data_IF_936239017794
#
_entry.id   IF_936239017794
#
_cell.length_a   1.000
_cell.length_b   1.000
_cell.length_c   1.000
_cell.angle_alpha   90.00
_cell.angle_beta   90.00
_cell.angle_gamma   90.00
#
_symmetry.space_group_name_H-M   'P 1'
#
loop_
_entity.id
_entity.type
_entity.pdbx_description
1 polymer ?
#
# COMPACT_ATOMS: atom_id res chain seq x y z
N UNK A 1 -13.01 -14.82 -23.46
CA UNK A 1 -14.25 -15.63 -22.31
C UNK A 1 -15.11 -14.69 -21.95
N UNK A 2 -16.18 -15.67 -21.62
CA UNK A 2 -17.79 -14.86 -20.81
C UNK A 2 -17.56 -14.88 -19.44
N UNK A 3 -16.99 -15.94 -18.82
CA UNK A 3 -17.43 -15.69 -17.29
C UNK A 3 -15.78 -16.84 -16.82
N UNK A 4 -15.91 -16.71 -15.64
CA UNK A 4 -14.65 -17.52 -14.83
C UNK A 4 -15.87 -18.28 -13.74
N UNK A 5 -15.63 -19.51 -12.79
CA UNK A 5 -15.90 -19.91 -11.96
C UNK A 5 -14.81 -20.06 -10.96
N UNK A 6 -14.69 -19.18 -10.09
CA UNK A 6 -14.01 -19.62 -9.32
C UNK A 6 -14.62 -20.82 -8.04
N UNK A 7 -13.77 -21.32 -7.28
CA UNK A 7 -13.94 -23.18 -6.25
C UNK A 7 -15.57 -22.44 -5.03
N UNK A 8 -15.18 -21.39 -5.11
CA UNK A 8 -16.49 -21.01 -4.32
C UNK A 8 -16.02 -19.24 -4.00
N UNK A 9 -17.04 -18.80 -3.15
CA UNK A 9 -16.97 -17.16 -3.32
C UNK A 9 -16.09 -16.65 -2.12
N UNK A 10 -16.62 -15.40 -1.08
CA UNK A 10 -15.51 -15.36 -0.16
C UNK A 10 -15.26 -16.63 0.70
N UNK A 11 -16.28 -17.25 1.10
CA UNK A 11 -15.86 -18.54 2.04
C UNK A 11 -16.15 -19.83 1.21
N UNK A 12 -15.60 -20.95 1.71
CA UNK A 12 -16.04 -22.28 1.01
C UNK A 12 -17.22 -22.24 1.22
N UNK A 13 -18.12 -22.34 1.69
CA UNK A 13 -19.91 -22.27 2.02
C UNK A 13 -20.47 -21.07 0.61
N UNK A 14 -20.25 -20.47 0.36
CA UNK A 14 -20.53 -19.75 -0.51
C UNK A 14 -20.16 -20.23 -2.01
N UNK A 15 -21.46 -21.29 -2.59
CA UNK A 15 -21.04 -21.79 -3.71
C UNK A 15 -22.75 -21.90 -4.44
N UNK A 16 -22.53 -21.88 -5.49
CA UNK A 16 -22.04 -21.44 -6.61
C UNK A 16 -21.32 -19.71 -6.78
N UNK A 17 -20.06 -19.79 -7.30
CA UNK A 17 -19.36 -18.56 -7.74
C UNK A 17 -19.05 -18.58 -8.76
N UNK A 18 -19.05 -17.11 -9.58
CA UNK A 18 -19.28 -16.61 -10.67
C UNK A 18 -18.39 -15.37 -11.34
N UNK A 19 -17.54 -15.36 -11.89
CA UNK A 19 -17.20 -13.91 -12.31
C UNK A 19 -17.99 -13.86 -13.96
N UNK A 20 -18.79 -12.98 -14.52
CA UNK A 20 -19.53 -12.71 -15.62
C UNK A 20 -19.41 -10.99 -15.80
N UNK A 21 -19.43 -10.73 -16.88
CA UNK A 21 -20.47 -9.74 -17.68
C UNK A 21 -21.58 -9.64 -18.10
N UNK A 22 -22.11 -8.43 -17.97
CA UNK A 22 -23.66 -8.25 -18.06
C UNK A 22 -23.24 -8.33 -20.71
N UNK A 23 -22.57 -7.89 -20.60
CA UNK A 23 -21.79 -7.73 -21.76
C UNK A 23 -20.51 -7.82 -22.27
N UNK A 24 -20.57 -8.55 -23.68
CA UNK A 24 -19.10 -8.55 -23.95
C UNK A 24 -18.07 -10.10 -23.12
N UNK A 25 -16.83 -9.81 -23.46
CA UNK A 25 -15.66 -11.13 -22.58
C UNK A 25 -14.92 -10.09 -21.14
N UNK A 26 -14.74 -11.04 -20.32
CA UNK A 26 -13.83 -10.55 -19.38
C UNK A 26 -12.61 -9.62 -19.65
N UNK A 27 -12.58 -8.16 -19.41
CA UNK A 27 -11.14 -8.24 -19.67
C UNK A 27 -9.91 -8.37 -19.19
N UNK A 28 -9.83 -9.49 -18.82
CA UNK A 28 -8.98 -10.54 -18.21
C UNK A 28 -8.58 -11.88 -18.68
N UNK A 29 -6.89 -12.09 -18.45
CA UNK A 29 -7.03 -13.44 -18.91
C UNK A 29 -5.67 -14.07 -17.71
N UNK A 30 -6.05 -15.72 -17.38
CA UNK A 30 -5.64 -16.21 -16.34
C UNK A 30 -4.65 -16.67 -16.87
N UNK A 31 -3.06 -16.56 -16.84
CA UNK A 31 -1.87 -17.21 -17.94
C UNK A 31 -1.64 -18.29 -16.92
N UNK A 32 -1.41 -18.48 -15.53
CA UNK A 32 -1.57 -19.31 -15.14
C UNK A 32 -2.21 -19.41 -13.76
N UNK A 33 -2.24 -20.61 -12.88
CA UNK A 33 -2.40 -20.58 -11.25
C UNK A 33 -4.31 -21.13 -11.80
N UNK A 34 -5.09 -20.36 -10.95
CA UNK A 34 -6.13 -20.52 -10.35
C UNK A 34 -6.92 -19.84 -9.35
N UNK A 35 -7.03 -18.57 -9.47
CA UNK A 35 -7.52 -17.81 -8.66
C UNK A 35 -8.72 -17.71 -8.28
N UNK A 36 -9.06 -17.66 -6.85
CA UNK A 36 -10.10 -17.62 -5.93
C UNK A 36 -10.63 -15.99 -6.05
N UNK A 37 -12.26 -16.30 -5.74
CA UNK A 37 -13.19 -14.99 -6.45
C UNK A 37 -12.44 -13.94 -5.17
N UNK A 38 -11.90 -14.12 -3.80
CA UNK A 38 -11.17 -13.25 -2.71
C UNK A 38 -9.81 -12.33 -4.12
N UNK A 39 -8.82 -13.23 -5.06
CA UNK A 39 -8.18 -12.87 -5.56
C UNK A 39 -8.34 -11.88 -6.92
N UNK A 40 -9.69 -11.85 -7.34
CA UNK A 40 -10.27 -11.68 -8.41
C UNK A 40 -10.42 -10.03 -8.02
N UNK A 41 -10.86 -9.95 -6.62
CA UNK A 41 -11.34 -8.50 -5.81
C UNK A 41 -10.22 -8.13 -5.06
N UNK A 42 -9.10 -8.36 -5.49
CA UNK A 42 -7.83 -7.65 -5.42
C UNK A 42 -6.44 -7.57 -6.43
N UNK A 43 -7.20 -8.41 -7.07
CA UNK A 43 -6.89 -8.21 -8.29
C UNK A 43 -7.11 -6.61 -9.50
N UNK A 44 -8.61 -6.75 -9.39
CA UNK A 44 -9.22 -5.46 -9.90
C UNK A 44 -8.68 -4.59 -9.36
N UNK A 45 -9.54 -4.52 -8.20
CA UNK A 45 -9.05 -3.03 -7.27
C UNK A 45 -7.32 -2.70 -7.22
N UNK A 46 -6.38 -3.74 -7.17
CA UNK A 46 -5.16 -3.25 -7.11
C UNK A 46 -4.94 -2.59 -8.80
N UNK A 47 -5.20 -3.10 -10.18
CA UNK A 47 -5.29 -2.45 -11.15
C UNK A 47 -5.43 -1.43 -11.31
N UNK A 48 -7.16 -1.08 -10.89
CA UNK A 48 -7.52 0.72 -10.87
C UNK A 48 -6.95 1.62 -10.35
N UNK A 49 -5.97 1.04 -9.75
CA UNK A 49 -5.08 1.58 -8.16
C UNK A 49 -3.75 1.78 -9.40
N UNK A 50 -3.38 0.96 -9.32
CA UNK A 50 -1.37 1.52 -10.34
C UNK A 50 -1.88 2.11 -11.51
N UNK A 51 -3.22 1.83 -12.43
CA UNK A 51 -3.49 2.25 -13.44
C UNK A 51 -3.35 4.20 -13.30
N UNK A 52 -4.57 4.67 -12.20
CA UNK A 52 -4.60 5.93 -11.94
C UNK A 52 -2.94 6.49 -11.44
N UNK A 53 -2.38 5.82 -10.43
CA UNK A 53 -1.33 6.45 -10.25
C UNK A 53 -0.46 6.47 -11.56
N UNK A 54 0.19 5.53 -12.58
CA UNK A 54 0.50 5.89 -13.84
C UNK A 54 -0.05 6.99 -14.78
N UNK A 55 -1.46 7.07 -14.46
CA UNK A 55 -1.84 8.51 -15.35
C UNK A 55 -1.78 9.58 -14.40
N UNK A 56 -1.88 9.75 -12.93
CA UNK A 56 -1.76 10.97 -12.55
C UNK A 56 0.26 11.71 -12.74
N UNK A 57 0.58 10.55 -12.27
CA UNK A 57 2.55 11.00 -12.11
C UNK A 57 3.00 10.49 -13.64
N UNK A 58 2.74 9.79 -14.53
CA UNK A 58 3.54 9.32 -15.77
C UNK A 58 4.47 8.57 -15.36
N UNK A 59 4.84 8.19 -14.18
CA UNK A 59 5.57 6.93 -13.72
C UNK A 59 5.02 5.93 -13.27
N UNK A 60 6.11 4.58 -13.60
CA UNK A 60 5.40 3.44 -13.89
C UNK A 60 5.36 2.86 -11.80
N UNK A 61 4.48 2.38 -11.56
CA UNK A 61 3.57 2.14 -10.07
C UNK A 61 3.33 0.50 -10.35
N UNK A 62 3.22 0.63 -9.02
CA UNK A 62 2.95 -0.70 -8.20
C UNK A 62 2.35 -0.81 -6.96
N UNK A 63 1.41 -2.00 -6.60
CA UNK A 63 0.67 -2.24 -5.40
C UNK A 63 0.97 -3.75 -4.80
N UNK A 64 1.01 -3.46 -3.47
CA UNK A 64 0.36 -4.65 -2.80
C UNK A 64 -0.62 -4.61 -2.13
N UNK A 65 -1.49 -5.32 -2.72
CA UNK A 65 -3.11 -5.92 -1.80
C UNK A 65 -3.58 -6.83 -0.98
N UNK A 66 -3.94 -6.86 0.13
CA UNK A 66 -4.39 -7.92 1.12
C UNK A 66 -5.63 -7.60 1.24
N UNK A 67 -6.74 -8.57 1.21
CA UNK A 67 -8.24 -8.49 1.57
C UNK A 67 -8.80 -6.82 1.29
N UNK A 68 -8.75 -7.07 -0.08
CA UNK A 68 -9.06 -5.80 -0.95
C UNK A 68 -8.79 -4.23 -0.29
N UNK A 69 -7.82 -4.43 0.49
CA UNK A 69 -7.11 -3.39 0.47
C UNK A 69 -5.84 -3.28 0.19
N UNK A 70 -4.95 -2.15 -0.05
CA UNK A 70 -3.35 -1.63 -0.41
C UNK A 70 -2.72 -1.69 0.87
N UNK A 71 -2.13 -2.78 1.00
CA UNK A 71 -0.84 -2.98 1.94
C UNK A 71 0.10 -1.51 1.58
N UNK A 72 0.31 -1.25 0.76
CA UNK A 72 1.57 -0.69 -0.60
C UNK A 72 1.19 -0.36 -1.24
N UNK A 73 1.03 1.20 -1.81
CA UNK A 73 1.60 1.06 -3.26
C UNK A 73 2.92 2.54 -3.43
N UNK A 74 3.73 1.88 -4.33
CA UNK A 74 4.54 2.91 -4.40
C UNK A 74 4.66 3.08 -6.37
N UNK A 75 5.43 4.43 -6.47
CA UNK A 75 5.99 5.10 -7.64
C UNK A 75 7.36 4.13 -8.09
N UNK A 76 7.93 3.84 -9.05
CA UNK A 76 8.77 3.28 -9.92
C UNK A 76 10.21 4.66 -10.03
N UNK A 77 10.28 4.48 -8.86
CA UNK A 77 11.94 5.58 -8.11
C UNK A 77 12.72 4.80 -8.00
N UNK A 78 14.00 4.92 -8.34
CA UNK A 78 15.24 4.33 -7.59
C UNK A 78 15.34 3.60 -5.89
N UNK A 79 15.42 3.00 -5.51
CA UNK A 79 16.14 2.12 -4.47
C UNK A 79 17.69 2.59 -3.79
N UNK A 80 17.28 3.69 -2.76
CA UNK A 80 17.78 3.90 -1.76
C UNK A 80 18.90 2.85 -0.90
N UNK A 81 20.29 2.80 -0.99
CA UNK A 81 20.80 1.67 -0.32
C UNK A 81 20.41 0.88 0.59
N UNK A 82 19.28 1.97 1.86
CA UNK A 82 18.85 1.61 2.72
C UNK A 82 17.59 0.48 2.75
N UNK A 83 16.60 1.69 1.69
CA UNK A 83 15.60 0.14 0.87
C UNK A 83 15.97 -0.72 0.20
N UNK A 84 17.29 -0.69 -0.15
CA UNK A 84 17.54 -2.55 -0.75
C UNK A 84 17.56 -3.00 0.04
N UNK A 85 18.44 -2.93 1.48
CA UNK A 85 18.88 -3.72 2.36
C UNK A 85 18.00 -4.26 3.09
N UNK A 86 16.57 -3.07 3.67
CA UNK A 86 15.25 -3.18 4.26
C UNK A 86 14.31 -4.32 3.25
N UNK A 87 14.16 -3.75 2.20
CA UNK A 87 13.79 -4.53 1.42
C UNK A 87 14.36 -5.97 0.62
N UNK A 88 14.82 -6.40 1.24
CA UNK A 88 15.79 -7.39 0.70
C UNK A 88 16.02 -7.97 -0.86
N UNK A 89 16.33 -6.49 -1.39
CA UNK A 89 16.56 -6.05 -2.88
C UNK A 89 17.59 -6.93 -3.99
N UNK A 90 17.30 -7.60 -5.14
CA UNK A 90 18.58 -7.48 -5.62
C UNK A 90 19.80 -6.26 -5.73
N UNK A 91 20.77 -7.11 -6.04
CA UNK A 91 21.88 -6.18 -5.69
C UNK A 91 22.07 -5.85 -7.69
N UNK A 92 22.71 -4.66 -8.16
CA UNK A 92 22.59 -4.36 -9.26
C UNK A 92 21.76 -3.26 -9.52
N UNK A 93 21.64 -2.81 -11.39
CA UNK A 93 20.40 -1.91 -11.65
C UNK A 93 19.21 -2.65 -11.25
N UNK A 94 17.94 -2.27 -11.42
CA UNK A 94 16.21 -2.66 -11.22
C UNK A 94 15.69 -1.71 -12.25
N UNK A 95 14.55 -2.33 -12.63
CA UNK A 95 14.02 -2.02 -13.84
C UNK A 95 13.10 -0.66 -13.00
N UNK A 96 12.37 0.34 -13.52
CA UNK A 96 11.50 0.83 -12.76
C UNK A 96 10.55 0.37 -12.10
N UNK A 97 9.83 -0.30 -12.70
CA UNK A 97 8.39 -1.50 -12.38
C UNK A 97 8.59 -2.41 -11.46
N UNK A 98 10.18 -2.55 -11.34
CA UNK A 98 10.54 -3.39 -10.20
C UNK A 98 10.88 -2.87 -9.36
N UNK A 99 11.44 -1.78 -9.18
CA UNK A 99 11.59 -0.45 -7.67
C UNK A 99 10.44 -0.31 -7.36
N UNK A 100 9.13 -0.08 -8.18
CA UNK A 100 8.01 -0.08 -7.45
C UNK A 100 7.35 -0.76 -6.83
N UNK A 101 7.17 -2.12 -7.50
CA UNK A 101 6.99 -3.18 -6.86
C UNK A 101 7.46 -3.53 -5.38
N UNK A 102 8.92 -3.41 -5.18
CA UNK A 102 9.95 -3.34 -4.21
C UNK A 102 9.37 -2.40 -3.22
N UNK A 103 9.17 -1.50 -3.35
CA UNK A 103 8.81 -0.27 -2.77
C UNK A 103 7.39 -0.75 -1.73
N UNK A 104 6.29 -0.78 -2.96
CA UNK A 104 4.97 -0.92 -2.85
C UNK A 104 4.79 -2.08 -1.44
N UNK A 105 5.50 -3.05 -1.68
CA UNK A 105 5.74 -4.43 -0.84
C UNK A 105 6.62 -3.68 0.34
N UNK A 106 7.30 -3.17 0.08
CA UNK A 106 8.70 -2.71 1.27
C UNK A 106 6.96 -1.84 2.61
N UNK A 107 6.21 -1.15 1.76
CA UNK A 107 5.41 0.01 2.75
C UNK A 107 4.95 -0.48 4.25
N UNK A 108 4.72 -2.24 4.23
CA UNK A 108 4.39 -2.64 5.15
C UNK A 108 4.30 -4.52 5.13
N UNK A 109 5.80 -4.68 5.41
CA UNK A 109 6.21 -6.23 4.81
C UNK A 109 5.40 -7.53 5.22
N UNK A 110 4.75 -6.98 6.48
CA UNK A 110 3.92 -8.26 7.00
C UNK A 110 2.20 -8.33 6.69
N UNK A 111 1.73 -7.11 6.18
CA UNK A 111 0.82 -7.00 5.67
C UNK A 111 0.89 -7.48 4.05
N UNK A 112 2.00 -7.62 3.62
CA UNK A 112 2.22 -7.99 2.35
C UNK A 112 2.57 -9.47 2.10
N UNK A 113 2.20 -10.14 3.26
CA UNK A 113 2.61 -11.46 3.17
C UNK A 113 1.25 -12.04 2.62
N UNK A 114 1.48 -12.82 1.39
CA UNK A 114 0.32 -13.48 0.75
C UNK A 114 -0.42 -12.40 -0.04
N UNK A 115 0.36 -11.54 -0.40
CA UNK A 115 -0.49 -10.00 -1.27
C UNK A 115 -0.85 -10.79 -2.54
N UNK A 116 -1.49 -9.98 -3.05
CA UNK A 116 -1.72 -9.92 -4.79
C UNK A 116 -1.01 -8.64 -5.02
N UNK A 117 -0.02 -9.15 -5.98
CA UNK A 117 0.49 -7.73 -6.79
C UNK A 117 0.02 -7.25 -8.25
N UNK A 118 -0.01 -5.97 -7.93
CA UNK A 118 -0.43 -5.17 -9.21
C UNK A 118 1.08 -4.19 -9.57
N UNK A 119 0.77 -4.16 -11.04
CA UNK A 119 2.11 -3.64 -11.97
C UNK A 119 1.29 -2.54 -12.90
N UNK A 120 1.26 -1.23 -13.15
CA UNK A 120 0.83 -0.30 -14.18
C UNK A 120 1.80 -0.53 -15.65
N UNK A 121 2.65 -1.47 -15.51
CA UNK A 121 3.47 -1.97 -16.75
C UNK A 121 3.21 -2.97 -16.99
N UNK A 122 3.54 -3.69 -18.14
CA UNK A 122 4.55 -4.66 -18.27
C UNK A 122 5.39 -5.42 -17.11
N UNK A 123 5.23 -6.53 -17.13
CA UNK A 123 5.67 -7.03 -15.63
C UNK A 123 7.38 -8.17 -16.30
N UNK A 124 8.75 -7.06 -15.81
CA UNK A 124 9.92 -8.03 -16.53
C UNK A 124 10.32 -9.18 -15.40
N UNK A 125 11.56 -9.28 -15.85
CA UNK A 125 12.56 -10.40 -15.03
C UNK A 125 12.98 -9.78 -14.02
N UNK A 126 13.25 -8.68 -13.61
CA UNK A 126 13.52 -8.13 -12.44
C UNK A 126 12.60 -8.44 -11.20
N UNK A 127 11.04 -7.96 -12.30
CA UNK A 127 10.26 -7.85 -10.83
C UNK A 127 9.98 -9.14 -10.78
N UNK A 128 9.98 -10.29 -11.46
CA UNK A 128 9.60 -11.51 -11.81
C UNK A 128 10.73 -12.24 -10.68
N UNK A 129 11.77 -12.19 -10.53
CA UNK A 129 12.35 -12.61 -9.74
C UNK A 129 12.74 -12.10 -8.28
N UNK A 130 12.38 -10.80 -8.31
CA UNK A 130 12.04 -10.46 -6.88
C UNK A 130 10.99 -11.49 -6.21
N UNK A 131 9.64 -10.90 -6.67
CA UNK A 131 8.62 -11.45 -6.94
C UNK A 131 8.66 -13.38 -6.53
N UNK A 132 9.42 -13.85 -7.43
CA UNK A 132 9.26 -15.11 -7.22
C UNK A 132 10.42 -16.09 -5.67
N UNK A 133 10.97 -14.70 -5.08
CA UNK A 133 11.15 -15.36 -3.81
C UNK A 133 10.51 -14.37 -2.32
N UNK A 134 9.73 -14.06 -2.91
CA UNK A 134 8.46 -13.46 -1.50
C UNK A 134 7.23 -14.59 -1.65
N UNK A 135 6.51 -14.58 -0.65
CA UNK A 135 5.45 -14.97 -0.33
C UNK A 135 4.30 -14.03 -0.64
N UNK A 136 3.69 -14.66 -2.13
CA UNK A 136 2.90 -13.69 -2.71
C UNK A 136 1.49 -14.87 -3.02
N UNK A 137 0.10 -14.01 -3.77
CA UNK A 137 -0.50 -15.65 -3.97
C UNK A 137 -0.84 -15.02 -5.73
N UNK A 138 -0.57 -14.06 -6.09
CA UNK A 138 -0.96 -13.82 -7.29
C UNK A 138 -0.19 -12.48 -7.89
N UNK A 139 -0.42 -12.09 -9.23
CA UNK A 139 0.00 -10.88 -9.88
C UNK A 139 -0.88 -10.26 -10.88
N UNK A 140 -1.57 -9.34 -10.97
CA UNK A 140 -2.19 -8.40 -12.44
C UNK A 140 -0.87 -7.91 -12.95
N UNK A 141 -0.99 -7.72 -14.28
CA UNK A 141 -0.38 -6.33 -15.16
C UNK A 141 -0.64 -6.30 -16.52
N UNK A 142 -0.49 -5.39 -17.36
CA UNK A 142 -1.00 -5.38 -18.86
C UNK A 142 -0.45 -6.45 -19.68
N UNK A 143 0.71 -7.17 -19.25
CA UNK A 143 1.42 -7.93 -20.01
C UNK A 143 2.61 -8.69 -19.54
N UNK A 144 3.33 -9.15 -19.93
CA UNK A 144 4.50 -9.86 -19.25
C UNK A 144 5.44 -10.44 -20.48
N UNK A 145 7.06 -10.13 -19.98
CA UNK A 145 7.60 -10.69 -20.72
C UNK A 145 7.64 -12.06 -20.73
N UNK A 146 8.49 -13.05 -22.11
CA UNK A 146 8.49 -14.23 -21.93
C UNK A 146 9.30 -14.80 -20.47
N UNK A 147 10.57 -14.28 -20.49
CA UNK A 147 11.35 -14.52 -19.00
C UNK A 147 10.62 -14.41 -17.80
N UNK A 148 9.70 -13.49 -17.33
CA UNK A 148 9.09 -13.00 -16.71
C UNK A 148 8.19 -14.27 -16.55
N UNK A 149 7.30 -14.71 -17.23
CA UNK A 149 6.04 -15.66 -17.23
C UNK A 149 6.53 -16.98 -17.49
N UNK A 150 8.31 -16.99 -17.53
CA UNK A 150 8.57 -18.48 -17.15
C UNK A 150 8.87 -18.10 -15.89
N UNK A 151 9.70 -17.56 -15.14
CA UNK A 151 10.05 -17.37 -13.88
C UNK A 151 8.87 -17.85 -12.63
N UNK A 152 7.96 -16.91 -13.16
CA UNK A 152 6.34 -16.81 -12.38
C UNK A 152 5.27 -18.54 -12.55
N UNK A 153 5.41 -18.92 -13.32
CA UNK A 153 5.02 -20.51 -13.93
C UNK A 153 5.71 -21.20 -13.16
N UNK A 154 7.27 -20.99 -12.55
CA UNK A 154 8.30 -21.96 -11.49
C UNK A 154 7.65 -21.84 -10.28
N UNK A 155 6.54 -20.54 -10.08
CA UNK A 155 6.40 -20.13 -8.55
C UNK A 155 5.41 -21.00 -7.87
N UNK A 156 5.63 -21.78 -6.66
CA UNK A 156 4.89 -22.35 -6.12
C UNK A 156 4.11 -23.71 -6.68
N UNK A 157 5.26 -24.25 -7.55
CA UNK A 157 5.33 -25.68 -8.17
C UNK A 157 4.13 -25.28 -8.91
N UNK A 158 4.35 -24.50 -10.05
CA UNK A 158 3.32 -24.48 -11.11
C UNK A 158 2.26 -23.92 -10.86
N UNK A 159 1.82 -23.55 -9.36
CA UNK A 159 0.33 -22.83 -8.58
C UNK A 159 0.47 -21.78 -8.73
N UNK A 160 1.38 -20.74 -8.68
CA UNK A 160 1.50 -19.03 -8.61
C UNK A 160 0.08 -18.31 -9.49
N UNK A 161 -0.44 -17.44 -9.46
CA UNK A 161 -1.82 -16.93 -9.76
C UNK A 161 -1.16 -15.66 -11.04
N UNK A 162 -1.39 -15.57 -11.66
CA UNK A 162 -0.76 -15.02 -13.03
C UNK A 162 -1.67 -14.55 -13.84
N UNK A 163 -2.61 -13.61 -13.98
CA UNK A 163 -3.86 -13.14 -14.56
C UNK A 163 -2.99 -11.61 -15.38
N UNK A 164 -3.29 -11.67 -17.12
CA UNK A 164 -2.74 -10.57 -18.00
C UNK A 164 -4.90 -9.84 -17.92
N UNK A 165 -4.33 -8.50 -17.70
CA UNK A 165 -5.61 -7.36 -18.22
C UNK A 165 -5.67 -6.51 -19.13
N UNK A 166 -6.87 -6.44 -20.15
CA UNK A 166 -6.81 -5.47 -20.92
C UNK A 166 -6.64 -3.86 -20.36
N UNK A 167 -5.94 -2.95 -21.08
CA UNK A 167 -5.20 -1.83 -20.34
C UNK A 167 -6.72 -1.01 -21.03
N UNK A 168 -6.64 -1.11 -22.25
CA UNK A 168 -7.64 -0.40 -22.80
C UNK A 168 -9.03 -0.41 -22.38
N UNK A 169 -9.69 -1.76 -21.54
CA UNK A 169 -11.00 -1.60 -21.26
C UNK A 169 -11.45 -0.37 -20.40
N UNK A 170 -12.72 -0.48 -20.43
CA UNK A 170 -13.58 1.05 -19.40
C UNK A 170 -14.68 0.55 -18.68
N UNK A 171 -14.88 0.36 -17.81
CA UNK A 171 -16.07 -0.02 -16.98
C UNK A 171 -17.47 0.78 -17.74
N UNK A 172 -18.15 0.21 -17.02
CA UNK A 172 -19.54 0.66 -17.71
C UNK A 172 -20.05 1.43 -16.75
N UNK A 173 -20.58 3.10 -16.88
CA UNK A 173 -21.00 4.33 -16.29
C UNK A 173 -21.79 4.18 -15.23
N UNK A 174 -22.49 2.96 -15.05
CA UNK A 174 -23.10 2.75 -13.85
C UNK A 174 -22.75 1.17 -13.49
N UNK A 175 -22.72 1.21 -11.61
CA UNK A 175 -22.04 -0.02 -11.34
C UNK A 175 -23.42 -0.64 -10.34
N UNK A 176 -23.23 -1.73 -10.10
CA UNK A 176 -24.49 -2.73 -9.46
C UNK A 176 -23.97 -3.27 -8.72
N UNK A 177 -24.30 -2.77 -6.52
CA UNK A 177 -23.99 -3.75 -5.90
C UNK A 177 -25.42 -4.61 -5.10
N UNK A 178 -25.50 -5.75 -4.97
CA UNK A 178 -26.72 -6.39 -4.03
C UNK A 178 -26.24 -6.17 -2.69
N UNK A 179 -27.07 -6.13 -1.98
CA UNK A 179 -27.30 -6.26 -0.12
C UNK A 179 -28.36 -6.83 0.16
N UNK A 180 -28.47 -7.84 0.61
CA UNK A 180 -29.64 -8.46 1.06
C UNK A 180 -30.95 -8.33 0.48
N UNK A 181 -30.50 -8.63 -0.55
CA UNK A 181 -31.06 -9.02 -1.98
C UNK A 181 -32.29 -7.32 -2.59
N UNK A 182 -31.49 -6.35 -2.07
CA UNK A 182 -31.90 -5.12 -2.70
C UNK A 182 -30.48 -4.61 -3.37
N UNK A 183 -30.78 -4.59 -4.68
CA UNK A 183 -29.69 -4.03 -5.51
C UNK A 183 -29.27 -1.89 -5.45
N UNK A 184 -28.44 -1.98 -5.48
CA UNK A 184 -28.01 -0.62 -5.30
C UNK A 184 -27.36 -0.10 -6.56
N UNK A 185 -27.25 0.99 -6.92
CA UNK A 185 -26.83 1.24 -8.56
C UNK A 185 -26.43 2.76 -8.43
N UNK A 186 -25.29 2.99 -9.06
CA UNK A 186 -24.35 4.23 -8.60
C UNK A 186 -24.15 4.69 -9.94
N UNK A 187 -23.57 5.65 -9.89
CA UNK A 187 -21.87 6.05 -11.01
C UNK A 187 -20.58 5.56 -10.77
N UNK A 188 -20.22 4.75 -11.79
CA UNK A 188 -19.08 4.33 -11.70
C UNK A 188 -17.64 5.37 -11.14
N UNK A 189 -17.11 5.22 -10.25
CA UNK A 189 -16.48 6.36 -9.32
C UNK A 189 -14.80 6.35 -10.75
N UNK A 190 -15.50 6.88 -11.76
CA UNK A 190 -14.35 7.53 -12.69
C UNK A 190 -13.39 8.85 -12.37
N UNK A 191 -13.64 9.74 -10.78
CA UNK A 191 -13.02 10.17 -10.64
C UNK A 191 -11.15 10.66 -10.68
N UNK A 192 -11.03 11.21 -11.64
CA UNK A 192 -9.58 11.58 -11.87
C UNK A 192 -8.64 12.51 -11.37
N UNK A 193 -7.88 11.83 -10.33
CA UNK A 193 -7.35 12.48 -9.12
C UNK A 193 -5.69 13.07 -9.58
N UNK A 194 -5.57 14.35 -10.06
CA UNK A 194 -4.95 15.17 -10.77
C UNK A 194 -4.22 16.26 -9.64
N UNK A 195 -3.02 16.78 -10.52
CA UNK A 195 -3.12 18.26 -9.29
C UNK A 195 -3.39 19.24 -9.31
N UNK A 196 -4.47 19.34 -10.27
CA UNK A 196 -5.81 20.43 -10.26
C UNK A 196 -6.44 20.73 -8.53
N UNK A 197 -6.55 19.31 -8.23
CA UNK A 197 -7.11 19.37 -6.99
C UNK A 197 -6.14 19.68 -5.50
N UNK A 198 -4.78 19.89 -6.12
CA UNK A 198 -4.05 20.15 -4.72
C UNK A 198 -4.10 22.07 -5.11
N UNK A 199 -4.51 22.65 -5.55
CA UNK A 199 -4.43 24.53 -5.97
C UNK A 199 -5.12 25.63 -4.66
N UNK A 200 -6.31 24.39 -3.88
CA UNK A 200 -6.48 24.88 -2.68
C UNK A 200 -6.08 25.14 -1.50
N UNK A 201 -4.47 25.35 -1.56
CA UNK A 201 -3.94 25.60 -0.12
C UNK A 201 -4.28 26.46 0.97
N UNK A 202 -4.86 25.87 1.96
CA UNK A 202 -5.66 26.79 3.18
C UNK A 202 -4.61 26.99 4.20
N UNK A 203 -3.15 26.89 4.20
CA UNK A 203 -2.69 27.54 5.26
C UNK A 203 -1.82 28.15 5.09
N UNK A 204 -1.07 28.99 5.85
CA UNK A 204 0.05 30.19 5.55
C UNK A 204 1.20 29.64 5.00
N UNK A 205 1.90 28.16 5.13
CA UNK A 205 3.15 27.69 4.45
C UNK A 205 1.87 27.33 2.94
N UNK A 206 2.35 27.45 1.84
CA UNK A 206 1.93 27.47 0.62
C UNK A 206 2.97 26.27 -0.28
N UNK A 207 4.33 26.69 0.11
CA UNK A 207 5.17 25.95 -0.66
C UNK A 207 5.05 24.47 -1.11
N UNK A 208 4.53 23.90 -1.92
CA UNK A 208 5.12 22.43 -2.66
C UNK A 208 5.52 22.16 -3.49
N UNK A 209 6.14 21.08 -2.93
CA UNK A 209 7.04 20.80 -3.97
C UNK A 209 6.84 19.87 -5.30
N UNK A 210 7.45 19.34 -6.56
CA UNK A 210 6.61 18.31 -7.43
C UNK A 210 6.92 17.04 -6.18
N UNK A 211 7.42 16.56 -5.70
CA UNK A 211 8.03 15.39 -4.61
C UNK A 211 6.67 15.43 -3.79
N UNK A 212 6.19 16.66 -3.42
CA UNK A 212 5.21 17.06 -2.10
C UNK A 212 4.04 16.65 -3.10
N UNK A 213 3.85 17.35 -4.28
CA UNK A 213 2.41 16.78 -4.66
C UNK A 213 2.40 15.19 -5.41
N UNK A 214 3.47 14.67 -5.86
CA UNK A 214 3.32 13.75 -6.58
C UNK A 214 3.02 12.78 -5.19
N UNK A 215 3.36 13.25 -4.16
CA UNK A 215 3.28 12.42 -2.87
C UNK A 215 1.79 12.51 -2.09
N UNK A 216 1.27 13.72 -2.40
CA UNK A 216 -0.70 14.56 -2.06
C UNK A 216 -1.40 13.60 -3.05
N UNK A 217 -0.50 13.13 -4.33
CA UNK A 217 -1.45 12.07 -5.37
C UNK A 217 -1.84 10.66 -5.07
N UNK A 218 -0.27 10.14 -5.02
CA UNK A 218 -0.10 9.14 -4.56
C UNK A 218 -1.19 8.89 -2.88
N UNK A 219 -1.10 9.69 -2.20
CA UNK A 219 -1.83 9.61 -0.64
C UNK A 219 -3.86 9.38 -0.99
N UNK A 220 -3.79 10.04 -2.18
CA UNK A 220 -5.73 10.17 -2.74
C UNK A 220 -5.80 9.52 -3.21
N UNK A 221 -5.15 8.46 -4.42
CA UNK A 221 -5.01 7.68 -5.01
C UNK A 221 -5.06 6.29 -4.52
N UNK A 222 -4.47 5.97 -3.34
CA UNK A 222 -4.41 4.47 -2.81
C UNK A 222 -5.49 4.66 -2.06
N UNK A 223 -6.44 5.82 -1.15
CA UNK A 223 -7.22 5.84 -0.35
C UNK A 223 -8.55 5.96 -1.28
N UNK A 224 -8.56 6.25 -2.48
CA UNK A 224 -9.46 6.02 -3.07
C UNK A 224 -10.24 4.45 -3.35
N UNK A 225 -9.17 3.98 -3.89
CA UNK A 225 -8.86 2.42 -3.39
C UNK A 225 -8.57 1.58 -2.42
N UNK A 226 -9.13 2.04 -1.04
CA UNK A 226 -9.02 1.87 0.47
C UNK A 226 -9.79 1.95 1.42
N UNK A 227 -10.58 0.40 1.66
CA UNK A 227 -11.80 0.85 2.82
C UNK A 227 -12.01 1.61 3.89
N UNK A 228 -12.67 2.10 3.75
CA UNK A 228 -13.12 3.73 4.28
C UNK A 228 -13.77 3.37 6.16
N UNK A 229 -13.48 4.25 6.92
CA UNK A 229 -12.44 5.39 6.71
C UNK A 229 -11.02 4.75 6.53
N UNK A 230 -10.38 5.69 5.90
CA UNK A 230 -9.06 5.65 5.64
C UNK A 230 -8.06 6.79 5.44
N UNK A 231 -6.75 6.50 6.08
CA UNK A 231 -5.65 7.42 6.41
C UNK A 231 -4.47 6.91 5.38
N UNK A 232 -3.42 7.42 4.29
CA UNK A 232 -2.45 7.02 4.25
C UNK A 232 -1.35 7.63 4.38
N UNK A 233 -0.35 7.90 4.70
CA UNK A 233 1.43 8.13 5.18
C UNK A 233 2.04 7.62 4.07
N UNK A 234 2.67 8.58 3.01
CA UNK A 234 3.46 8.70 2.03
C UNK A 234 4.81 9.38 2.27
N UNK A 235 5.77 8.74 1.49
CA UNK A 235 7.08 9.45 1.64
C UNK A 235 7.84 9.05 0.18
N UNK A 236 8.45 9.99 -0.36
CA UNK A 236 9.27 9.54 -1.58
C UNK A 236 8.71 8.95 -2.48
N UNK A 237 7.31 8.67 -3.19
CA UNK A 237 6.56 7.97 -3.48
C UNK A 237 6.24 6.96 -3.30
N UNK A 238 6.35 6.07 -2.21
CA UNK A 238 5.68 5.43 -1.86
C UNK A 238 4.58 5.56 -0.58
N UNK A 239 3.99 4.72 -0.03
CA UNK A 239 3.31 4.69 0.62
C UNK A 239 3.95 4.36 2.06
N UNK A 240 4.27 4.47 3.49
CA UNK A 240 4.90 3.96 4.36
C UNK A 240 3.87 3.76 5.59
N UNK A 241 2.31 3.70 5.46
CA UNK A 241 1.49 3.47 6.43
C UNK A 241 -0.01 3.37 6.10
N UNK A 242 -0.75 2.65 5.83
CA UNK A 242 -2.14 2.42 5.12
C UNK A 242 -2.89 2.13 6.56
N UNK A 243 -3.95 2.92 7.19
CA UNK A 243 -5.21 2.74 7.85
C UNK A 243 -6.43 2.69 7.10
N UNK A 244 -6.81 1.68 7.44
CA UNK A 244 -8.01 1.33 6.68
C UNK A 244 -9.29 0.78 7.61
N UNK A 245 -10.31 1.14 7.00
CA UNK A 245 -12.00 0.24 7.80
C UNK A 245 -11.94 0.20 9.03
N UNK A 246 -11.53 2.06 9.37
CA UNK A 246 -11.78 2.64 10.69
C UNK A 246 -12.96 3.07 11.33
N UNK A 247 -14.15 2.92 12.12
CA UNK A 247 -15.13 3.65 12.34
C UNK A 247 -14.56 5.25 12.94
N UNK A 248 -13.93 5.57 13.13
CA UNK A 248 -13.17 6.96 14.04
C UNK A 248 -11.76 7.29 12.94
N UNK A 249 -12.30 8.31 12.43
CA UNK A 249 -10.56 9.05 11.98
C UNK A 249 -9.43 9.22 13.10
N UNK A 250 -9.51 9.55 14.05
CA UNK A 250 -8.49 9.33 14.53
C UNK A 250 -7.94 8.30 14.64
N UNK A 251 -8.81 7.12 15.33
CA UNK A 251 -8.24 6.05 15.18
C UNK A 251 -7.24 5.06 13.76
N UNK A 252 -8.14 6.07 13.12
CA UNK A 252 -7.55 5.24 11.67
C UNK A 252 -6.19 6.25 11.39
N UNK A 253 -6.24 7.60 11.44
CA UNK A 253 -4.63 7.85 11.86
C UNK A 253 -3.66 7.65 12.49
N UNK A 254 -4.64 7.17 13.70
CA UNK A 254 -3.16 6.58 14.49
C UNK A 254 -2.53 4.98 14.52
N UNK A 255 -3.34 4.56 13.57
CA UNK A 255 -2.96 3.01 12.81
C UNK A 255 -2.21 3.33 12.00
N UNK A 256 -2.55 4.14 10.93
CA UNK A 256 -1.87 4.57 10.00
C UNK A 256 0.06 5.34 10.23
N UNK A 257 -0.56 5.97 11.15
CA UNK A 257 0.69 6.89 11.45
C UNK A 257 1.88 5.91 12.31
N UNK A 258 1.19 4.79 13.21
CA UNK A 258 1.81 3.69 13.61
C UNK A 258 2.59 2.67 12.59
N UNK A 259 2.12 2.17 11.49
CA UNK A 259 2.74 1.78 10.78
C UNK A 259 3.65 2.62 9.98
N UNK A 260 3.81 3.95 9.77
CA UNK A 260 4.75 4.61 9.01
C UNK A 260 5.73 4.68 9.87
N UNK A 261 5.22 4.54 11.70
CA UNK A 261 7.00 5.26 12.29
C UNK A 261 7.10 3.45 12.74
N UNK A 262 6.83 2.39 12.28
CA UNK A 262 7.27 0.77 12.31
C UNK A 262 8.16 0.56 10.97
N UNK A 263 7.84 1.55 9.91
CA UNK A 263 8.65 1.89 8.94
C UNK A 263 9.59 2.04 8.97
N UNK A 264 9.76 3.31 9.36
CA UNK A 264 10.47 4.66 9.84
C UNK A 264 12.39 3.57 10.74
N UNK A 265 11.16 2.22 12.06
CA UNK A 265 12.11 2.01 12.50
C UNK A 265 13.01 1.05 12.57
N UNK A 266 11.82 0.25 11.10
CA UNK A 266 13.13 -0.73 10.61
C UNK A 266 14.30 0.11 9.76
N UNK A 267 14.93 1.40 9.73
CA UNK A 267 15.79 1.83 9.36
C UNK A 267 16.90 1.99 10.39
N UNK A 268 16.34 1.88 11.64
CA UNK A 268 17.50 2.38 12.94
C UNK A 268 18.38 1.49 13.23
N UNK A 269 19.70 1.91 13.63
CA UNK A 269 21.32 1.62 13.21
C UNK A 269 20.72 -0.39 14.05
N UNK A 270 20.37 -0.30 15.39
CA UNK A 270 20.44 -1.42 15.80
C UNK A 270 19.40 -2.26 15.30
N UNK A 271 18.30 -1.98 14.55
CA UNK A 271 17.85 -3.47 13.66
C UNK A 271 18.00 -3.24 12.26
N UNK A 272 18.79 -2.56 11.64
CA UNK A 272 20.14 -2.86 10.46
C UNK A 272 21.03 -3.60 10.86
N UNK A 273 21.51 -3.33 12.27
CA UNK A 273 22.32 -4.58 12.60
C UNK A 273 22.32 -5.58 13.43
N UNK A 274 21.12 -6.16 13.08
CA UNK A 274 20.26 -7.69 13.72
C UNK A 274 21.14 -8.93 13.41
N UNK A 275 21.83 -9.53 13.87
CA UNK A 275 22.41 -10.66 13.59
C UNK A 275 21.40 -12.10 13.30
N UNK A 276 20.91 -12.45 12.26
CA UNK A 276 19.99 -13.59 11.91
C UNK A 276 20.57 -14.91 11.76
N UNK A 277 20.15 -16.07 12.34
CA UNK A 277 20.49 -17.22 12.01
C UNK A 277 20.91 -17.40 10.79
N UNK A 278 21.66 -18.51 10.18
CA UNK A 278 21.97 -19.19 9.00
C UNK A 278 21.00 -19.25 8.48
N UNK A 279 20.32 -19.37 7.15
CA UNK A 279 19.47 -19.98 6.42
C UNK A 279 17.00 -19.07 6.84
N UNK A 280 17.54 -18.52 7.79
CA UNK A 280 16.50 -18.27 7.94
C UNK A 280 15.14 -17.62 6.59
N UNK A 281 14.42 -18.08 6.97
CA UNK A 281 13.37 -17.43 5.93
C UNK A 281 12.78 -15.68 5.86
N UNK A 282 12.80 -15.50 4.98
CA UNK A 282 12.55 -13.65 4.62
C UNK A 282 11.02 -13.75 5.65
N UNK A 283 10.05 -14.40 5.72
CA UNK A 283 8.95 -13.96 6.33
C UNK A 283 9.48 -14.23 7.96
N UNK A 284 9.84 -15.28 8.81
CA UNK A 284 10.12 -15.27 9.99
C UNK A 284 11.39 -14.32 10.29
N UNK A 285 12.22 -13.79 9.30
CA UNK A 285 13.13 -12.57 9.76
C UNK A 285 12.12 -11.17 9.35
N UNK A 286 11.10 -11.27 8.81
CA UNK A 286 10.20 -10.21 8.56
C UNK A 286 9.59 -9.87 10.46
N UNK A 287 8.79 -11.12 10.39
CA UNK A 287 7.83 -11.05 12.12
C UNK A 287 8.98 -10.73 12.96
N UNK A 288 10.35 -11.10 13.10
CA UNK A 288 11.45 -11.35 14.39
C UNK A 288 11.77 -9.61 14.07
N UNK A 289 12.01 -8.98 12.87
CA UNK A 289 11.94 -7.63 12.97
C UNK A 289 10.89 -6.44 13.61
N UNK A 290 9.37 -7.27 13.45
CA UNK A 290 8.52 -6.23 13.71
C UNK A 290 8.43 -6.32 15.16
N UNK A 291 8.14 -7.81 15.73
CA UNK A 291 8.27 -8.21 17.45
C UNK A 291 9.33 -7.31 17.75
N UNK A 292 10.78 -7.54 17.32
CA UNK A 292 11.39 -6.65 18.21
C UNK A 292 11.73 -5.46 18.06
N UNK A 293 11.04 -4.52 16.84
CA UNK A 293 10.37 -3.40 16.95
C UNK A 293 9.37 -2.55 18.23
N UNK A 294 8.22 -4.11 18.25
CA UNK A 294 7.47 -3.46 18.96
C UNK A 294 7.69 -4.03 20.53
N UNK A 295 6.93 -3.10 21.53
CA UNK A 295 7.11 -3.01 22.83
C UNK A 295 6.64 -4.78 23.60
N UNK A 296 6.47 -5.63 22.32
CA UNK A 296 6.25 -7.31 22.68
C UNK A 296 7.19 -8.16 22.66
N UNK A 297 8.32 -7.75 22.54
CA UNK A 297 9.47 -8.23 21.99
C UNK A 297 10.38 -9.34 23.33
N UNK A 298 9.25 -8.97 24.30
CA UNK A 298 9.75 -10.09 25.16
C UNK A 298 9.89 -11.08 24.70
N UNK A 299 8.74 -12.05 24.04
CA UNK A 299 9.02 -13.17 23.58
C UNK A 299 10.27 -13.51 22.32
N UNK A 300 10.39 -13.16 21.64
CA UNK A 300 11.31 -12.89 20.62
C UNK A 300 12.74 -13.40 21.37
N UNK A 301 13.07 -12.47 22.73
CA UNK A 301 14.11 -11.67 23.29
C UNK A 301 14.28 -13.31 24.43
N UNK A 302 13.25 -13.76 24.71
CA UNK A 302 13.27 -14.71 25.67
C UNK A 302 14.25 -15.96 26.17
N UNK A 303 15.00 -16.14 26.97
CA UNK A 303 16.14 -17.14 27.15
C UNK A 303 15.48 -18.62 26.54
N UNK A 304 16.15 -19.62 25.26
CA UNK A 304 16.26 -20.55 24.82
C UNK A 304 14.95 -20.26 23.59
N UNK A 305 14.55 -18.77 23.10
CA UNK A 305 13.95 -18.81 22.03
C UNK A 305 14.68 -17.76 21.00
N UNK A 306 15.20 -16.94 22.00
CA UNK A 306 16.49 -15.21 20.65
C UNK A 306 17.07 -16.78 20.01
N UNK A 307 17.97 -17.61 20.79
CA UNK A 307 18.62 -18.72 19.67
C UNK A 307 18.00 -18.85 18.39
N UNK A 308 16.93 -19.19 18.82
CA UNK A 308 16.51 -19.54 17.15
C UNK A 308 16.30 -18.56 15.91
N UNK A 309 16.38 -17.88 16.31
CA UNK A 309 16.31 -15.98 15.44
C UNK A 309 17.69 -15.66 15.36
N UNK A 310 18.03 -15.51 16.14
CA UNK A 310 19.87 -14.43 16.27
C UNK A 310 20.57 -15.38 16.53
N UNK A 311 22.43 -14.80 16.11
CA UNK A 311 23.48 -15.40 16.58
C UNK A 311 24.00 -14.37 17.29
N UNK A 312 23.17 -13.69 18.03
CA UNK A 312 23.57 -12.83 19.17
C UNK A 312 22.55 -12.49 19.60
N UNK A 313 21.98 -12.42 21.25
CA UNK A 313 21.15 -12.17 21.68
C UNK A 313 21.01 -10.21 21.48
N UNK A 314 20.20 -9.65 20.51
CA UNK A 314 19.91 -8.17 20.48
C UNK A 314 19.86 -7.58 21.68
N UNK A 315 20.40 -6.51 22.14
CA UNK A 315 19.92 -5.13 22.78
C UNK A 315 18.55 -4.82 22.81
N UNK A 316 18.00 -4.30 23.68
CA UNK A 316 16.26 -3.73 23.31
C UNK A 316 16.42 -3.07 23.01
N UNK A 317 15.39 -2.35 21.67
CA UNK A 317 15.27 -1.02 21.38
C UNK A 317 14.73 -0.42 22.28
N UNK A 318 14.85 0.81 23.31
CA UNK A 318 14.27 1.38 24.40
C UNK A 318 13.16 1.96 24.04
N UNK A 319 12.32 2.80 24.41
CA UNK A 319 11.05 3.81 24.23
C UNK A 319 11.76 5.46 23.75
N UNK A 320 12.50 5.56 24.82
CA UNK A 320 13.64 6.68 24.47
C UNK A 320 14.17 6.44 22.75
N UNK A 321 15.40 5.25 22.88
CA UNK A 321 15.51 4.99 21.09
C UNK A 321 14.34 5.67 20.16
N UNK A 322 13.25 4.88 20.36
CA UNK A 322 12.34 4.83 19.09
C UNK A 322 11.89 6.53 18.99
N UNK A 323 11.39 6.79 20.26
CA UNK A 323 11.06 8.29 20.12
C UNK A 323 12.32 9.06 19.33
N UNK A 324 13.23 8.88 20.17
CA UNK A 324 14.46 9.93 19.72
C UNK A 324 14.16 9.47 17.45
N UNK A 325 14.65 8.15 17.22
CA UNK A 325 14.78 7.95 16.26
C UNK A 325 13.69 8.18 15.33
N UNK A 326 11.97 8.51 15.53
CA UNK A 326 10.59 8.53 15.49
C UNK A 326 11.10 10.69 14.87
N UNK A 327 11.63 10.94 16.20
CA UNK A 327 11.53 12.60 15.80
C UNK A 327 12.42 13.19 14.52
N UNK A 328 13.48 12.26 14.48
CA UNK A 328 14.33 12.41 12.35
C UNK A 328 13.48 12.76 11.86
N UNK A 329 11.90 11.72 11.28
CA UNK A 329 11.42 11.51 10.14
C UNK A 329 10.85 13.18 9.68
N UNK A 330 11.05 13.01 8.66
CA UNK A 330 10.28 14.75 8.08
C UNK A 330 10.08 13.74 6.50
N UNK A 331 9.79 15.54 6.27
CA UNK A 331 9.26 15.03 4.44
C UNK A 331 7.68 14.31 4.05
N UNK A 332 7.53 14.16 5.29
CA UNK A 332 6.07 12.96 4.98
C UNK A 332 4.70 13.99 4.65
N UNK A 333 4.20 13.26 3.55
CA UNK A 333 2.69 13.58 3.37
C UNK A 333 1.71 13.01 4.29
N UNK A 334 0.44 13.72 4.52
CA UNK A 334 -0.91 12.69 4.57
C UNK A 334 -2.09 12.87 4.16
N UNK A 335 -2.82 11.66 3.87
CA UNK A 335 -4.16 12.09 2.76
C UNK A 335 -4.99 11.18 3.55
N UNK A 336 -6.22 11.64 3.81
CA UNK A 336 -7.67 11.64 4.26
C UNK A 336 -8.60 11.46 3.13
N UNK A 337 -9.10 9.89 3.58
CA UNK A 337 -10.28 10.18 2.34
C UNK A 337 -11.68 11.16 2.72
N UNK A 338 -11.58 11.73 3.90
CA UNK A 338 -12.52 12.73 4.32
C UNK A 338 -11.74 13.29 5.53
N UNK A 339 -12.49 14.69 5.73
CA UNK A 339 -12.25 15.87 6.60
C UNK A 339 -11.24 15.22 7.81
N UNK A 340 -10.24 15.91 8.16
CA UNK A 340 -10.30 15.95 9.90
C UNK A 340 -11.04 16.52 10.73
N UNK A 341 -12.13 16.16 11.47
CA UNK A 341 -12.91 16.31 12.02
C UNK A 341 -12.49 17.40 13.20
N UNK A 342 -11.01 16.70 14.04
CA UNK A 342 -10.67 17.64 14.72
C UNK A 342 -8.68 17.84 15.01
N UNK A 343 -8.09 19.11 15.18
CA UNK A 343 -6.92 19.06 15.19
C UNK A 343 -6.22 18.16 15.78
N UNK A 344 -6.31 17.14 16.59
CA UNK A 344 -5.81 15.86 16.76
C UNK A 344 -5.34 14.83 16.01
N UNK A 345 -5.59 14.69 14.77
CA UNK A 345 -5.47 14.07 13.48
C UNK A 345 -4.22 14.64 13.16
N UNK A 346 -4.28 15.98 13.09
CA UNK A 346 -2.98 16.97 12.58
C UNK A 346 -1.65 16.72 13.57
N UNK A 347 -2.06 16.71 14.89
CA UNK A 347 -0.93 16.38 16.14
C UNK A 347 -0.39 15.33 16.23
N UNK A 348 -1.23 14.10 15.73
CA UNK A 348 -0.74 12.68 15.62
C UNK A 348 0.11 12.44 14.43
N UNK A 349 -0.16 13.53 13.35
CA UNK A 349 0.39 13.35 12.16
C UNK A 349 1.93 13.51 11.74
N UNK A 350 1.91 14.76 12.78
CA UNK A 350 3.23 15.29 12.90
C UNK A 350 4.43 14.88 13.63
N UNK A 351 3.78 13.61 14.39
CA UNK A 351 4.55 12.67 15.51
C UNK A 351 5.26 12.21 14.63
N UNK A 352 4.92 11.78 13.78
CA UNK A 352 5.46 10.92 12.21
C UNK A 352 5.87 11.75 11.06
N UNK A 353 6.41 12.98 11.27
CA UNK A 353 7.25 13.90 10.63
C UNK A 353 6.35 14.26 9.35
N UNK A 354 5.31 14.53 9.47
CA UNK A 354 3.89 15.01 8.34
C UNK A 354 4.28 16.78 8.72
N UNK A 355 4.20 16.87 7.10
CA UNK A 355 4.95 18.31 6.88
C UNK A 355 3.63 18.65 5.44
N UNK A 356 3.12 17.57 5.14
CA UNK A 356 1.88 17.78 4.13
C UNK A 356 0.70 17.18 4.66
N UNK A 357 -0.18 17.78 3.76
CA UNK A 357 -1.71 17.43 4.34
C UNK A 357 -2.54 17.24 3.46
N UNK A 358 -3.30 16.22 2.24
CA UNK A 358 -4.14 16.42 1.91
C UNK A 358 -5.51 16.03 1.88
N UNK A 359 -6.46 16.54 2.09
CA UNK A 359 -8.06 16.06 2.24
C UNK A 359 -8.97 16.81 2.04
N UNK A 360 -10.29 16.71 2.17
CA UNK A 360 -11.58 17.00 1.77
C UNK A 360 -11.72 18.45 2.04
N UNK A 361 -11.70 19.10 3.59
CA UNK A 361 -12.10 19.83 4.05
C UNK A 361 -13.70 19.68 4.46
N UNK A 362 -14.26 20.80 4.84
CA UNK A 362 -15.60 20.89 4.56
C UNK A 362 -16.63 20.46 6.45
N UNK A 363 -15.54 20.37 7.41
CA UNK A 363 -15.52 19.93 8.68
C UNK A 363 -16.09 22.21 9.23
N UNK A 364 -16.93 21.68 10.24
CA UNK A 364 -17.56 23.09 10.71
C UNK A 364 -16.48 23.11 12.09
N UNK A 365 -15.27 22.65 12.14
CA UNK A 365 -14.07 23.06 12.55
C UNK A 365 -12.38 22.79 11.89
N UNK A 366 -12.86 23.04 10.64
CA UNK A 366 -11.78 23.49 9.49
C UNK A 366 -11.19 24.52 10.11
N UNK A 367 -11.05 25.78 10.45
CA UNK A 367 -10.20 26.44 11.11
C UNK A 367 -9.60 26.06 12.48
N UNK A 368 -10.61 25.40 13.09
CA UNK A 368 -8.89 24.38 14.17
C UNK A 368 -7.96 23.80 13.67
N UNK A 369 -8.54 22.55 12.30
CA UNK A 369 -7.57 21.99 11.86
C UNK A 369 -6.46 22.75 10.82
N UNK A 370 -6.79 23.72 10.40
CA UNK A 370 -5.70 24.98 9.62
C UNK A 370 -5.07 25.30 11.04
N UNK A 371 -5.66 25.81 11.79
CA UNK A 371 -4.84 26.69 12.54
C UNK A 371 -3.63 25.75 13.69
N UNK A 372 -4.11 24.07 13.48
CA UNK A 372 -2.99 23.17 14.43
C UNK A 372 -1.85 23.04 13.21
N UNK A 373 -2.28 22.90 11.90
CA UNK A 373 -1.37 23.21 11.18
C UNK A 373 -0.23 24.03 10.36
N UNK A 374 -0.92 25.19 10.64
CA UNK A 374 -0.20 26.48 10.48
C UNK A 374 0.70 26.26 11.99
N UNK A 375 0.38 26.13 12.97
CA UNK A 375 1.14 26.28 14.15
C UNK A 375 2.15 25.41 14.18
N UNK A 376 2.81 24.35 13.09
CA UNK A 376 3.42 23.43 12.87
C UNK A 376 4.47 23.77 11.52
N UNK A 377 3.99 24.99 10.80
CA UNK A 377 4.18 25.29 9.19
C UNK A 377 4.08 24.29 8.64
N UNK A 378 3.36 23.52 8.70
CA UNK A 378 2.53 22.37 7.53
C UNK A 378 1.99 23.24 6.38
N UNK A 379 1.70 22.44 5.55
CA UNK A 379 1.28 22.55 4.15
C UNK A 379 -0.37 22.00 4.01
N UNK A 380 -1.41 22.68 4.05
CA UNK A 380 -2.66 21.70 3.84
C UNK A 380 -3.48 22.19 2.76
N UNK A 381 -3.80 21.37 1.82
CA UNK A 381 -4.41 21.17 1.10
C UNK A 381 -6.10 20.75 0.52
N UNK A 382 -7.21 21.58 0.35
CA UNK A 382 -8.71 20.89 0.29
C UNK A 382 -9.12 20.67 -0.66
N UNK A 383 -9.09 19.46 -1.03
CA UNK A 383 -9.60 18.55 -2.62
C UNK A 383 -10.88 19.06 -2.58
N UNK A 384 -11.32 19.54 -1.42
CA UNK A 384 -13.25 19.26 -2.10
C UNK A 384 -14.09 18.10 -2.59
N UNK A 385 -13.38 16.97 -2.20
CA UNK A 385 -13.97 15.64 -2.72
C UNK A 385 -13.51 14.69 -1.78
N UNK A 386 -14.86 13.96 -1.28
CA UNK A 386 -14.56 12.96 -0.03
C UNK A 386 -14.42 11.47 -0.99
N UNK A 387 -13.39 10.46 -0.67
CA UNK A 387 -13.19 9.45 -1.68
C UNK A 387 -13.52 8.00 -0.43
N UNK A 388 -14.88 8.10 -0.54
CA UNK A 388 -14.93 6.85 0.26
C UNK A 388 -15.11 5.63 -0.45
N UNK A 389 -14.65 4.52 -0.23
CA UNK A 389 -14.91 3.19 -0.61
C UNK A 389 -15.09 2.18 0.40
N UNK A 390 -16.73 1.16 -0.10
CA UNK A 390 -17.43 0.57 0.85
C UNK A 390 -17.01 -0.95 0.01
#
# INVERSE_FOLDING_TARGET
MKELEPKYGCNPNQKPARLSMDQGELPLEVLNGRPGYINFMDALNSWQLVRALKKATGLPAAASFKHVSPAGAALGLPLSDVERHIYFAPEGELSPIACAYIRARGADRLCSFGDWAALSDVCDGDTARFLAAEVSDGIIAPGYTDEALEILRGKRKGGYNVVEIDPSYTPAPIERRSIFGITFEQGYNDLDINEEMLQNVVTENKELSQQAKNDMLLSLITLKYTQSNSVCYVKNGMTIGVGAGQQSRIHCTRLAGNKADIWWLRQHPKVLGLQFVDKIRRPDRDNAIDIYISDEHDDVLAEGVWQNTFKVKPEVLTAEEKAAWIAQMSGVTVGSDAFFPFGDNVERARKSGVQYIAQPGGSIRDDQVIATANKYGMVMAFTGIRLFHH
#
